data_IF_823497574099
#
_entry.id   IF_823497574099
#
_cell.length_a   1.000
_cell.length_b   1.000
_cell.length_c   1.000
_cell.angle_alpha   90.00
_cell.angle_beta   90.00
_cell.angle_gamma   90.00
#
_symmetry.space_group_name_H-M   'P 1'
#
loop_
_entity.id
_entity.type
_entity.pdbx_description
1 polymer ?
#
# COMPACT_ATOMS: atom_id res chain seq x y z
N UNK A 1 16.96 -0.79 4.91
CA UNK A 1 17.77 -2.18 5.01
C UNK A 1 17.66 -2.19 6.26
N UNK A 2 17.09 -3.26 6.97
CA UNK A 2 17.54 -3.51 8.63
C UNK A 2 18.74 -3.67 9.24
N UNK A 3 19.11 -2.94 10.13
CA UNK A 3 20.82 -2.84 10.35
C UNK A 3 20.87 -4.07 11.53
N UNK A 4 22.19 -5.00 10.79
CA UNK A 4 22.49 -6.02 11.28
C UNK A 4 22.25 -6.57 12.56
N UNK A 5 22.14 -7.92 12.80
CA UNK A 5 21.68 -8.60 14.32
C UNK A 5 22.75 -8.48 15.29
N UNK A 6 24.11 -8.62 14.86
CA UNK A 6 24.76 -8.41 16.05
C UNK A 6 26.09 -7.76 15.49
N UNK A 7 27.60 -7.96 16.24
CA UNK A 7 28.71 -7.26 15.52
C UNK A 7 28.80 -6.05 15.52
N UNK A 8 29.68 -5.26 15.12
CA UNK A 8 29.61 -3.84 15.07
C UNK A 8 29.24 -2.81 14.06
N UNK A 9 28.01 -2.05 14.37
CA UNK A 9 27.17 -1.03 14.42
C UNK A 9 27.70 0.10 14.49
N UNK A 10 28.13 1.16 13.40
CA UNK A 10 28.62 2.79 13.20
C UNK A 10 27.42 3.63 13.16
N UNK A 11 27.60 4.71 13.62
CA UNK A 11 27.02 5.51 13.27
C UNK A 11 26.75 6.25 12.09
N UNK A 12 27.51 5.45 10.68
CA UNK A 12 26.82 6.37 9.29
C UNK A 12 26.30 5.07 8.87
N UNK A 13 26.29 3.80 9.70
CA UNK A 13 24.62 3.33 9.10
C UNK A 13 23.81 2.78 9.66
N UNK A 14 23.48 3.47 11.26
CA UNK A 14 22.40 4.35 11.64
C UNK A 14 21.72 5.50 11.11
N UNK A 15 22.78 6.48 10.26
CA UNK A 15 22.74 7.20 9.35
C UNK A 15 22.05 7.32 8.50
N UNK A 16 22.06 6.16 7.72
CA UNK A 16 22.25 5.61 6.62
C UNK A 16 20.33 4.77 6.43
N UNK A 17 19.87 4.65 7.48
CA UNK A 17 19.02 3.54 7.53
C UNK A 17 17.71 4.98 8.48
N UNK A 18 18.41 5.65 9.54
CA UNK A 18 17.20 6.30 9.92
C UNK A 18 17.39 7.73 9.86
N UNK A 19 18.02 8.57 8.71
CA UNK A 19 18.81 9.83 8.79
C UNK A 19 19.22 10.11 9.50
N UNK A 20 19.15 11.51 9.78
CA UNK A 20 19.63 12.34 10.49
C UNK A 20 20.86 13.96 10.39
N UNK A 21 21.42 14.52 10.92
CA UNK A 21 22.10 15.25 10.82
C UNK A 21 23.33 15.74 11.29
N UNK A 22 24.62 16.12 10.81
CA UNK A 22 25.43 16.11 11.23
C UNK A 22 26.32 17.41 11.92
N UNK A 23 26.92 17.21 13.27
CA UNK A 23 27.28 16.16 13.83
C UNK A 23 26.06 15.01 14.22
N UNK A 24 26.46 13.66 13.70
CA UNK A 24 25.30 12.75 14.36
C UNK A 24 25.10 12.56 15.77
N UNK A 25 24.07 12.26 16.63
CA UNK A 25 24.20 12.17 17.93
C UNK A 25 23.08 11.06 18.54
N UNK A 26 23.16 10.38 18.96
CA UNK A 26 22.47 9.01 19.70
C UNK A 26 20.97 9.58 20.15
N UNK A 27 21.06 10.73 20.80
CA UNK A 27 19.76 11.43 21.13
C UNK A 27 18.56 11.74 19.97
N UNK A 28 19.07 12.05 18.64
CA UNK A 28 18.28 11.75 17.60
C UNK A 28 17.73 10.85 17.29
N UNK A 29 17.68 9.73 17.94
CA UNK A 29 17.65 8.57 17.50
C UNK A 29 16.31 8.09 18.80
N UNK A 30 15.45 8.75 19.73
CA UNK A 30 14.77 8.16 20.94
C UNK A 30 13.56 8.06 20.14
N UNK A 31 13.14 6.93 20.34
CA UNK A 31 11.93 5.87 19.90
C UNK A 31 11.57 5.39 18.09
N UNK A 32 12.78 6.01 17.90
CA UNK A 32 12.82 4.62 16.45
C UNK A 32 12.74 3.52 16.82
N UNK A 33 12.44 2.67 15.65
CA UNK A 33 11.90 1.52 15.57
C UNK A 33 11.77 0.67 17.41
N UNK A 34 12.85 0.59 18.05
CA UNK A 34 12.68 -0.39 19.13
C UNK A 34 13.52 0.58 19.99
N UNK A 35 14.26 1.26 19.22
CA UNK A 35 15.25 1.92 20.15
C UNK A 35 14.73 3.17 21.41
N UNK A 36 14.98 2.80 22.82
CA UNK A 36 14.31 3.30 23.79
C UNK A 36 13.75 4.83 24.15
N UNK A 37 12.65 5.56 24.49
CA UNK A 37 11.97 6.58 23.86
C UNK A 37 12.80 8.22 24.82
N UNK A 38 13.90 7.33 25.99
CA UNK A 38 14.44 8.33 26.91
C UNK A 38 15.45 7.65 27.41
N UNK A 39 16.45 8.02 28.14
CA UNK A 39 17.26 7.64 29.29
C UNK A 39 18.67 7.07 28.33
N UNK A 40 19.43 6.28 28.66
CA UNK A 40 20.64 6.02 27.97
C UNK A 40 20.16 5.25 26.47
N UNK A 41 21.02 5.55 25.39
CA UNK A 41 20.91 4.89 24.38
C UNK A 41 22.00 4.31 24.03
N UNK A 42 22.48 2.98 23.63
CA UNK A 42 23.72 2.03 23.03
C UNK A 42 23.69 1.74 21.94
N UNK A 43 24.78 1.77 21.08
CA UNK A 43 24.75 1.16 19.85
C UNK A 43 23.98 -0.45 19.65
N UNK A 44 24.04 -1.17 20.62
CA UNK A 44 23.58 -2.32 20.65
C UNK A 44 21.61 -2.17 20.60
N UNK A 45 21.14 -1.10 21.20
CA UNK A 45 19.62 -1.05 20.65
C UNK A 45 19.10 -0.79 19.36
N UNK A 46 20.05 -0.39 18.12
CA UNK A 46 19.92 -0.58 17.34
C UNK A 46 19.97 -1.95 16.43
N UNK A 47 20.53 -2.98 17.02
CA UNK A 47 20.58 -4.38 16.26
C UNK A 47 19.13 -4.87 15.99
N UNK A 48 19.13 -5.05 14.45
CA UNK A 48 17.92 -5.54 14.03
C UNK A 48 16.83 -4.83 13.49
N UNK A 49 17.43 -3.20 13.75
CA UNK A 49 16.30 -2.46 13.73
C UNK A 49 15.92 -1.81 12.43
N UNK A 50 15.10 -1.49 11.94
CA UNK A 50 14.51 -0.68 10.55
C UNK A 50 13.60 0.29 10.51
N UNK A 51 13.96 1.41 10.07
CA UNK A 51 12.97 2.45 9.70
C UNK A 51 11.73 1.76 8.61
N UNK A 52 11.25 1.16 9.00
CA UNK A 52 9.98 0.35 8.53
C UNK A 52 8.55 1.27 8.95
N UNK A 53 7.60 1.91 8.20
CA UNK A 53 6.57 2.23 8.36
C UNK A 53 5.49 1.37 7.47
N UNK A 54 4.32 0.31 7.93
CA UNK A 54 3.71 0.12 7.67
C UNK A 54 2.76 0.97 6.74
N UNK A 55 2.17 1.58 5.46
CA UNK A 55 1.28 1.99 4.98
C UNK A 55 0.25 2.29 5.70
N UNK A 56 -0.77 3.33 5.92
CA UNK A 56 -2.01 3.37 6.44
C UNK A 56 -3.02 4.19 5.38
N UNK A 57 -3.80 3.51 4.87
CA UNK A 57 -4.97 3.35 4.14
C UNK A 57 -6.39 3.54 4.66
N UNK A 58 -7.51 3.87 4.14
CA UNK A 58 -9.00 3.96 4.45
C UNK A 58 -9.72 3.78 3.06
N UNK A 59 -11.01 3.24 2.89
CA UNK A 59 -11.45 3.22 2.14
C UNK A 59 -11.85 1.98 0.83
N UNK A 60 -12.94 1.75 0.83
CA UNK A 60 -13.94 0.03 0.41
C UNK A 60 -14.21 -0.25 1.66
N UNK A 61 -14.61 -1.51 1.47
CA UNK A 61 -14.11 -3.23 2.26
C UNK A 61 -12.67 -3.30 2.60
N UNK A 62 -12.55 -3.66 3.64
CA UNK A 62 -10.90 -3.92 3.88
C UNK A 62 -10.92 -6.14 4.80
N UNK A 63 -10.22 -6.50 4.07
CA UNK A 63 -9.72 -7.06 4.42
C UNK A 63 -8.29 -7.98 4.20
N UNK A 64 -7.60 -8.91 5.13
CA UNK A 64 -6.56 -9.38 5.14
C UNK A 64 -5.92 -10.37 4.68
N UNK A 65 -5.33 -10.92 4.13
CA UNK A 65 -4.80 -12.09 3.10
C UNK A 65 -3.11 -11.96 3.48
N UNK A 66 -2.73 -12.98 4.66
CA UNK A 66 -1.40 -13.11 4.49
C UNK A 66 -0.75 -11.63 5.27
N UNK A 67 0.23 -11.35 4.93
CA UNK A 67 0.93 -9.78 4.47
C UNK A 67 0.16 -8.89 4.22
N UNK A 68 -0.71 -8.68 3.41
CA UNK A 68 -1.69 -7.96 2.48
C UNK A 68 -2.80 -7.14 3.39
N UNK A 69 -3.04 -5.82 3.12
CA UNK A 69 -4.34 -5.52 3.67
C UNK A 69 -4.71 -4.93 2.23
N UNK A 70 -5.92 -5.58 1.82
CA UNK A 70 -6.76 -5.59 0.90
C UNK A 70 -8.22 -4.26 0.89
N UNK A 71 -7.87 -3.64 0.04
CA UNK A 71 -9.23 -3.07 -0.09
C UNK A 71 -9.92 -3.13 -0.96
N UNK A 72 -11.14 -3.42 -0.94
CA UNK A 72 -12.34 -3.59 -1.93
C UNK A 72 -13.25 -2.60 -2.38
N UNK A 73 -13.76 -2.27 -3.55
CA UNK A 73 -14.42 -1.08 -3.35
C UNK A 73 -15.28 -2.04 -4.69
N UNK A 74 -16.41 -2.10 -4.39
CA UNK A 74 -17.59 -2.90 -5.30
C UNK A 74 -18.63 -1.79 -5.77
N UNK A 75 -18.20 -0.40 -5.02
CA UNK A 75 -19.16 1.19 -5.35
C UNK A 75 -17.94 2.00 -5.60
N UNK A 76 -18.39 3.06 -6.31
CA UNK A 76 -17.75 4.07 -6.47
C UNK A 76 -17.52 5.25 -4.90
N UNK A 77 -15.90 5.44 -4.53
CA UNK A 77 -15.54 5.43 -2.85
C UNK A 77 -14.44 6.46 -3.56
N UNK A 78 -13.84 6.70 -2.02
CA UNK A 78 -12.62 7.60 -2.11
C UNK A 78 -11.44 6.22 -1.68
N UNK A 79 -10.44 5.94 -2.33
CA UNK A 79 -9.21 5.52 -1.14
C UNK A 79 -8.20 6.84 -0.50
N UNK A 80 -7.99 6.64 0.53
CA UNK A 80 -7.37 7.94 1.29
C UNK A 80 -6.18 7.04 1.62
N UNK A 81 -4.76 7.25 1.65
CA UNK A 81 -3.94 7.15 2.21
C UNK A 81 -3.29 8.08 3.07
N UNK A 82 -3.46 7.72 4.54
CA UNK A 82 -2.82 8.39 5.89
C UNK A 82 -1.55 8.64 5.99
N UNK A 83 -0.80 7.49 5.95
CA UNK A 83 0.54 7.27 5.85
C UNK A 83 1.32 6.39 4.83
N UNK A 84 2.54 7.55 4.10
CA UNK A 84 2.69 6.46 3.15
C UNK A 84 3.81 5.35 4.06
N UNK A 85 3.93 4.20 2.71
CA UNK A 85 4.82 3.14 3.79
C UNK A 85 6.73 3.97 3.71
N UNK A 86 7.39 3.08 4.31
CA UNK A 86 8.28 3.69 4.27
C UNK A 86 9.43 1.76 4.39
N UNK A 87 10.63 1.50 3.91
CA UNK A 87 11.65 0.56 3.81
C UNK A 87 10.74 -0.50 2.55
N UNK A 88 11.45 -1.69 2.64
CA UNK A 88 11.12 -2.81 2.12
C UNK A 88 9.98 -3.25 1.99
N UNK A 89 8.80 -3.40 0.61
CA UNK A 89 7.50 -4.09 0.73
C UNK A 89 6.49 -2.91 1.17
N UNK A 90 6.82 -1.71 1.35
CA UNK A 90 5.58 -0.50 1.95
C UNK A 90 5.54 0.57 0.57
N UNK A 91 6.65 0.57 0.03
CA UNK A 91 6.80 1.97 -1.43
C UNK A 91 5.66 1.55 -2.38
N UNK A 92 4.83 0.64 -2.30
CA UNK A 92 4.31 0.59 -3.67
C UNK A 92 2.71 -0.24 -3.22
N UNK A 93 1.63 0.49 -3.93
CA UNK A 93 0.58 -0.40 -3.76
C UNK A 93 0.30 -1.39 -5.11
N UNK A 94 -0.51 -2.81 -4.84
CA UNK A 94 -0.61 -3.62 -5.96
C UNK A 94 -2.53 -3.24 -6.36
N UNK A 95 -3.05 -3.27 -7.37
CA UNK A 95 -3.97 -3.41 -7.86
C UNK A 95 -4.44 -4.13 -9.09
N UNK A 96 -5.75 -4.59 -8.84
CA UNK A 96 -6.65 -5.30 -9.81
C UNK A 96 -8.03 -4.71 -10.06
N UNK A 97 -7.95 -4.19 -11.54
CA UNK A 97 -9.01 -3.48 -11.64
C UNK A 97 -9.99 -4.37 -12.49
N UNK A 98 -11.23 -4.97 -12.22
CA UNK A 98 -11.84 -5.91 -13.51
C UNK A 98 -13.39 -4.55 -14.17
N UNK A 99 -13.41 -4.55 -15.04
CA UNK A 99 -14.57 -3.96 -15.83
C UNK A 99 -16.07 -4.59 -15.55
N UNK A 100 -16.95 -3.99 -15.53
CA UNK A 100 -17.51 -4.95 -16.20
C UNK A 100 -18.21 -5.36 -17.17
N UNK A 101 -19.15 -6.84 -16.78
CA UNK A 101 -19.13 -7.19 -18.63
C UNK A 101 -19.92 -6.64 -19.05
N UNK A 102 -20.34 -6.93 -20.84
CA UNK A 102 -21.20 -6.88 -21.61
C UNK A 102 -22.29 -7.27 -21.18
N UNK A 103 -23.71 -6.79 -21.43
CA UNK A 103 -25.08 -7.35 -21.40
C UNK A 103 -25.15 -8.07 -22.79
N UNK A 104 -25.92 -9.30 -22.96
CA UNK A 104 -26.03 -10.24 -23.32
C UNK A 104 -27.55 -9.47 -24.20
N UNK A 105 -27.72 -9.84 -25.76
CA UNK A 105 -28.38 -9.66 -26.43
C UNK A 105 -29.23 -10.52 -27.09
N UNK A 106 -30.41 -10.65 -27.71
CA UNK A 106 -31.16 -11.35 -28.25
C UNK A 106 -30.75 -12.88 -27.93
N UNK A 107 -30.18 -13.87 -28.77
CA UNK A 107 -29.79 -15.35 -28.53
C UNK A 107 -28.53 -15.14 -27.99
N UNK A 108 -27.34 -14.12 -27.67
CA UNK A 108 -26.54 -14.03 -27.73
C UNK A 108 -26.02 -13.92 -26.11
N UNK A 109 -24.93 -14.53 -25.32
CA UNK A 109 -24.47 -13.62 -24.44
C UNK A 109 -23.64 -12.47 -24.35
N UNK A 110 -23.45 -12.20 -23.21
CA UNK A 110 -22.66 -10.54 -23.26
C UNK A 110 -21.07 -11.10 -22.97
N UNK A 111 -20.30 -10.45 -22.91
CA UNK A 111 -18.73 -10.39 -23.65
C UNK A 111 -17.96 -10.09 -21.50
N UNK A 112 -16.86 -10.74 -21.37
CA UNK A 112 -16.45 -10.71 -20.27
C UNK A 112 -16.00 -9.31 -20.08
N UNK A 113 -15.85 -8.80 -18.84
CA UNK A 113 -15.03 -7.16 -18.72
C UNK A 113 -13.71 -7.25 -18.74
N UNK A 114 -12.53 -6.28 -19.22
CA UNK A 114 -11.45 -6.48 -19.19
C UNK A 114 -11.01 -6.25 -17.70
N UNK A 115 -9.93 -6.98 -17.80
CA UNK A 115 -9.31 -6.87 -16.32
C UNK A 115 -7.74 -6.19 -16.47
N UNK A 116 -7.44 -5.26 -15.62
CA UNK A 116 -5.97 -4.84 -15.85
C UNK A 116 -5.55 -4.88 -14.29
N UNK A 117 -3.96 -5.56 -14.30
CA UNK A 117 -3.37 -5.13 -12.76
C UNK A 117 -2.01 -4.40 -13.04
N UNK A 118 -1.72 -3.75 -12.14
CA UNK A 118 -0.09 -3.11 -11.72
C UNK A 118 0.17 -2.67 -10.65
N UNK A 119 0.80 -1.58 -10.23
CA UNK A 119 1.49 -1.35 -9.29
C UNK A 119 1.98 0.51 -9.46
N UNK A 120 1.32 0.97 -8.19
CA UNK A 120 1.53 2.15 -7.93
C UNK A 120 2.35 2.51 -6.76
N UNK A 121 3.13 3.53 -7.09
CA UNK A 121 4.11 4.14 -5.65
C UNK A 121 2.75 4.58 -4.19
N UNK A 122 2.93 4.21 -3.32
CA UNK A 122 2.80 3.96 -2.02
C UNK A 122 2.76 5.90 -1.56
N UNK A 123 1.93 6.66 -1.91
CA UNK A 123 1.99 8.05 -1.84
C UNK A 123 0.67 8.59 -0.81
N UNK A 124 0.90 9.34 0.32
CA UNK A 124 -0.08 10.53 0.69
C UNK A 124 -1.22 11.44 0.01
N UNK A 125 -2.09 10.90 -0.23
CA UNK A 125 -3.54 11.24 -0.84
C UNK A 125 -4.76 10.77 -1.06
N UNK A 126 -5.52 11.61 -1.76
CA UNK A 126 -6.50 10.70 -1.80
C UNK A 126 -6.83 10.39 -3.27
N UNK A 127 -7.31 9.35 -3.25
CA UNK A 127 -7.81 8.77 -5.07
C UNK A 127 -9.02 8.32 -5.24
N UNK A 128 -10.27 8.73 -6.36
CA UNK A 128 -10.95 8.83 -6.97
C UNK A 128 -11.27 7.02 -7.25
N UNK A 129 -11.59 5.81 -6.65
CA UNK A 129 -12.22 5.07 -7.26
C UNK A 129 -13.88 5.12 -7.63
N UNK A 130 -13.65 4.84 -9.29
CA UNK A 130 -15.09 4.80 -9.81
C UNK A 130 -15.22 3.34 -9.97
N UNK A 131 -16.63 2.99 -10.01
CA UNK A 131 -17.39 1.70 -10.22
C UNK A 131 -18.09 1.66 -11.10
N UNK A 132 -17.76 1.04 -12.27
CA UNK A 132 -19.33 1.43 -13.70
C UNK A 132 -19.64 0.39 -13.16
N UNK A 133 -20.93 0.34 -14.30
CA UNK A 133 -22.32 -0.66 -14.23
C UNK A 133 -21.57 -1.87 -14.78
N UNK A 134 -22.10 -2.75 -15.06
CA UNK A 134 -22.61 -4.07 -15.96
C UNK A 134 -23.32 -3.41 -17.15
N UNK A 135 -22.80 -3.49 -18.19
CA UNK A 135 -23.95 -3.63 -19.53
C UNK A 135 -25.27 -4.42 -19.24
N UNK A 136 -26.73 -3.57 -19.51
CA UNK A 136 -27.33 -3.85 -19.31
C UNK A 136 -27.94 -4.98 -20.43
N UNK A 137 -28.31 -6.11 -20.29
CA UNK A 137 -29.04 -6.79 -21.48
C UNK A 137 -29.94 -6.79 -21.87
N UNK A 138 -30.72 -7.00 -23.19
CA UNK A 138 -31.57 -6.70 -23.84
C UNK A 138 -32.12 -8.03 -24.35
N UNK A 139 -33.68 -8.56 -24.79
CA UNK A 139 -34.12 -9.84 -25.48
C UNK A 139 -34.26 -9.38 -26.74
N UNK A 140 -34.66 -8.19 -26.98
CA UNK A 140 -34.81 -7.60 -28.92
C UNK A 140 -33.83 -7.11 -29.63
N UNK A 141 -33.03 -6.63 -28.47
CA UNK A 141 -31.77 -5.61 -29.50
C UNK A 141 -30.22 -6.05 -28.76
N UNK A 142 -29.51 -4.96 -29.55
CA UNK A 142 -27.80 -5.32 -29.05
C UNK A 142 -27.74 -5.13 -27.57
N UNK A 143 -27.40 -5.74 -26.78
CA UNK A 143 -26.77 -5.87 -25.50
C UNK A 143 -25.93 -4.69 -25.29
N UNK A 144 -25.65 -3.40 -24.11
CA UNK A 144 -24.74 -2.55 -24.17
C UNK A 144 -23.12 -3.26 -23.69
N UNK A 145 -22.07 -2.07 -23.82
CA UNK A 145 -21.62 -2.29 -22.68
C UNK A 145 -21.35 -2.26 -21.63
N UNK A 146 -20.30 -2.99 -20.50
CA UNK A 146 -20.73 -2.47 -19.18
C UNK A 146 -18.89 -1.38 -18.90
N UNK A 147 -19.07 -0.37 -17.96
CA UNK A 147 -18.18 0.41 -17.77
C UNK A 147 -17.25 0.10 -16.80
#
# INVERSE_FOLDING_TARGET
MALQGSGAITFAQIQAEFGGSNPISLSEYYGVSTVPSSGAISLSNFYGTSNTVAPVATGGSISYSGNYKIHTFNSSANFNMTTAGVGSGFTTIEYLVIAGGAGGGKAGGGGAGGMRTGTVAATTGSATVTVGGGGGGNGWANGSAGG
#
